data_IF_506652522461
#
_entry.id   IF_506652522461
#
_cell.length_a   1.000
_cell.length_b   1.000
_cell.length_c   1.000
_cell.angle_alpha   90.00
_cell.angle_beta   90.00
_cell.angle_gamma   90.00
#
_symmetry.space_group_name_H-M   'P 1'
#
loop_
_entity.id
_entity.type
_entity.pdbx_description
1 polymer ?
#
# COMPACT_ATOMS: atom_id res chain seq x y z
N UNK A 1 13.32 4.55 6.82
CA UNK A 1 12.35 4.62 7.04
C UNK A 1 11.77 3.78 8.72
N UNK A 2 12.09 2.32 8.24
CA UNK A 2 11.55 1.46 9.48
C UNK A 2 12.15 1.65 10.61
N UNK A 3 13.37 1.99 10.37
CA UNK A 3 14.11 2.38 11.95
C UNK A 3 13.12 3.59 12.73
N UNK A 4 13.38 4.46 12.62
CA UNK A 4 12.72 5.65 12.29
C UNK A 4 11.28 5.46 12.96
N UNK A 5 10.74 4.72 12.56
CA UNK A 5 8.73 4.41 12.70
C UNK A 5 9.03 3.52 13.93
N UNK A 6 10.25 2.51 14.12
CA UNK A 6 10.36 1.75 15.21
C UNK A 6 10.65 2.49 16.57
N UNK A 7 11.43 3.18 16.27
CA UNK A 7 12.00 3.82 17.22
C UNK A 7 10.86 4.86 18.01
N UNK A 8 9.80 5.61 16.86
CA UNK A 8 8.37 6.27 17.24
C UNK A 8 7.36 5.35 17.91
N UNK A 9 7.68 4.18 17.72
CA UNK A 9 7.05 3.36 18.48
C UNK A 9 5.50 3.05 17.60
N UNK A 10 5.85 2.69 16.52
CA UNK A 10 4.72 2.09 15.62
C UNK A 10 4.14 1.14 15.96
N UNK A 11 3.10 0.44 15.97
CA UNK A 11 2.81 -0.70 16.77
C UNK A 11 2.96 -1.58 16.01
N UNK A 12 3.02 -1.66 14.50
CA UNK A 12 2.77 -2.68 13.57
C UNK A 12 3.45 -1.90 12.13
N UNK A 13 4.08 -3.14 11.32
CA UNK A 13 4.40 -2.80 9.83
C UNK A 13 3.59 -3.88 9.27
N UNK A 14 3.33 -2.87 7.80
CA UNK A 14 2.77 -4.46 6.80
C UNK A 14 3.92 -3.67 5.75
N UNK A 15 4.04 -4.73 4.93
CA UNK A 15 5.03 -4.95 3.81
C UNK A 15 3.26 -5.80 2.20
N UNK A 16 4.14 -5.64 0.94
CA UNK A 16 3.23 -6.17 -0.28
C UNK A 16 4.20 -7.65 -0.12
N UNK A 17 5.25 -7.61 -0.11
CA UNK A 17 5.96 -9.07 -0.27
C UNK A 17 6.55 -9.44 1.03
N UNK A 18 7.21 -10.46 0.80
CA UNK A 18 7.51 -11.47 1.75
C UNK A 18 9.08 -11.17 1.63
N UNK A 19 10.02 -11.10 0.71
CA UNK A 19 11.21 -10.66 0.98
C UNK A 19 11.42 -8.79 1.29
N UNK A 20 10.37 -8.05 1.59
CA UNK A 20 10.46 -6.82 2.36
C UNK A 20 10.58 -7.05 3.75
N UNK A 21 9.76 -8.39 4.22
CA UNK A 21 9.59 -8.36 5.56
C UNK A 21 10.79 -9.39 5.81
N UNK A 22 11.52 -9.85 5.05
CA UNK A 22 12.39 -10.24 5.36
C UNK A 22 14.11 -9.51 5.59
N UNK A 23 13.81 -8.59 4.42
CA UNK A 23 14.98 -6.97 4.77
C UNK A 23 14.85 -6.21 5.80
N UNK A 24 13.67 -6.25 6.51
CA UNK A 24 12.90 -5.72 7.91
C UNK A 24 13.64 -6.81 8.96
N UNK A 25 13.22 -7.96 8.90
CA UNK A 25 14.35 -8.53 9.82
C UNK A 25 15.54 -8.39 9.95
N UNK A 26 16.30 -8.74 8.49
CA UNK A 26 17.61 -8.44 8.49
C UNK A 26 18.24 -7.35 8.63
N UNK A 27 17.78 -5.93 8.68
CA UNK A 27 18.31 -4.81 9.62
C UNK A 27 17.18 -4.52 10.95
N UNK A 28 17.28 -5.92 11.82
CA UNK A 28 17.03 -5.75 13.17
C UNK A 28 15.86 -5.16 13.72
N UNK A 29 14.85 -4.80 12.89
CA UNK A 29 13.43 -4.49 12.75
C UNK A 29 12.87 -5.45 13.65
N UNK A 30 12.01 -5.26 14.78
CA UNK A 30 11.33 -5.82 15.70
C UNK A 30 9.99 -5.63 15.92
N UNK A 31 9.99 -4.36 15.56
CA UNK A 31 7.90 -4.33 15.40
C UNK A 31 7.49 -5.82 14.72
N UNK A 32 6.25 -5.92 15.08
CA UNK A 32 5.19 -7.08 14.46
C UNK A 32 5.14 -6.61 12.76
N UNK A 33 5.18 -7.69 12.16
CA UNK A 33 5.05 -7.58 10.78
C UNK A 33 4.27 -8.36 9.77
N UNK A 34 3.36 -7.55 9.24
CA UNK A 34 2.11 -7.91 8.46
C UNK A 34 2.44 -8.36 6.90
N UNK A 35 2.83 -9.55 6.25
CA UNK A 35 2.62 -9.75 4.85
C UNK A 35 1.51 -9.69 4.41
N UNK A 36 1.03 -8.45 3.78
CA UNK A 36 0.04 -8.28 3.55
C UNK A 36 -0.80 -9.35 1.40
N UNK A 37 0.26 -9.73 1.09
CA UNK A 37 0.96 -10.20 -0.23
C UNK A 37 0.84 -11.98 -0.35
N UNK A 38 1.30 -11.98 -1.16
CA UNK A 38 0.61 -13.73 -1.38
C UNK A 38 2.90 -14.12 -0.41
N UNK A 39 2.71 -15.16 -0.27
CA UNK A 39 3.60 -15.69 0.73
C UNK A 39 3.65 -17.57 -0.13
N UNK A 40 4.70 -17.55 -0.95
CA UNK A 40 4.77 -18.66 -1.51
C UNK A 40 4.89 -20.05 -0.50
N UNK A 41 4.58 -21.34 -0.76
CA UNK A 41 4.18 -22.15 -0.31
C UNK A 41 5.78 -22.52 0.83
N UNK A 42 6.68 -22.46 -0.27
CA UNK A 42 8.39 -22.77 0.48
C UNK A 42 9.04 -22.01 1.50
N UNK A 43 8.33 -20.65 1.35
CA UNK A 43 8.30 -19.34 2.35
C UNK A 43 7.69 -19.37 3.21
N UNK A 44 6.63 -20.30 3.70
CA UNK A 44 5.96 -20.07 4.91
C UNK A 44 6.88 -20.15 6.06
N UNK A 45 7.60 -21.83 5.88
CA UNK A 45 8.18 -21.77 7.39
C UNK A 45 9.28 -20.84 8.24
N UNK A 46 9.74 -20.37 6.70
CA UNK A 46 11.22 -18.99 7.13
C UNK A 46 10.16 -17.49 7.91
N UNK A 47 8.36 -17.52 7.17
CA UNK A 47 7.99 -16.98 7.64
C UNK A 47 7.35 -16.96 9.59
N UNK A 48 7.38 -18.17 9.37
CA UNK A 48 6.71 -18.71 10.90
C UNK A 48 8.47 -18.52 11.92
N UNK A 49 9.72 -18.78 11.59
CA UNK A 49 10.82 -18.53 11.83
C UNK A 49 10.99 -17.52 12.61
N UNK A 50 10.65 -16.31 11.61
CA UNK A 50 11.10 -15.26 11.67
C UNK A 50 10.10 -14.18 12.23
N UNK A 51 9.29 -14.52 12.59
CA UNK A 51 7.44 -14.10 12.97
C UNK A 51 7.35 -12.98 12.00
N UNK A 52 6.82 -13.40 11.17
CA UNK A 52 6.01 -12.40 10.16
C UNK A 52 4.92 -12.98 10.38
N UNK A 53 3.98 -12.22 10.48
CA UNK A 53 2.27 -12.10 10.05
C UNK A 53 2.23 -12.80 8.65
N UNK A 54 1.18 -13.45 8.39
CA UNK A 54 0.82 -13.88 7.41
C UNK A 54 -0.68 -14.00 6.71
N UNK A 55 -1.08 -13.46 5.75
CA UNK A 55 -2.44 -13.06 4.95
C UNK A 55 -2.79 -13.66 4.92
N UNK A 56 -3.95 -14.63 5.17
CA UNK A 56 -4.46 -16.06 4.53
C UNK A 56 -6.25 -15.08 4.41
N UNK A 57 -6.22 -15.90 2.81
CA UNK A 57 -7.37 -15.72 1.96
C UNK A 57 -8.14 -17.00 1.48
N UNK A 58 -7.74 -17.60 1.85
CA UNK A 58 -8.20 -19.36 1.50
C UNK A 58 -8.47 -20.37 2.90
N UNK A 59 -8.98 -21.51 2.96
CA UNK A 59 -8.82 -22.22 3.86
C UNK A 59 -7.61 -23.32 3.78
N UNK A 60 -7.55 -23.87 2.53
CA UNK A 60 -6.75 -24.75 1.93
C UNK A 60 -5.30 -23.78 2.29
N UNK A 61 -5.28 -22.95 2.00
CA UNK A 61 -3.33 -21.88 2.59
C UNK A 61 -3.67 -22.02 4.28
N UNK A 62 -4.98 -21.64 4.97
CA UNK A 62 -4.92 -22.03 5.83
C UNK A 62 -4.21 -23.50 6.61
N UNK A 63 -4.78 -24.57 5.77
CA UNK A 63 -4.52 -25.53 6.04
C UNK A 63 -2.79 -26.00 6.04
N UNK A 64 -2.25 -25.08 4.91
CA UNK A 64 -1.22 -25.34 4.82
C UNK A 64 -0.06 -24.89 5.83
N UNK A 65 -0.49 -23.73 6.20
CA UNK A 65 0.23 -22.97 7.17
C UNK A 65 0.21 -23.51 8.29
N UNK A 66 -0.90 -24.44 8.87
CA UNK A 66 -1.19 -25.07 10.29
C UNK A 66 -0.18 -26.21 9.93
N UNK A 67 -0.03 -26.70 9.17
CA UNK A 67 0.60 -28.14 9.25
C UNK A 67 2.38 -27.63 8.78
N UNK A 68 2.77 -26.68 8.76
CA UNK A 68 4.10 -26.64 8.49
C UNK A 68 4.61 -26.18 10.41
N UNK A 69 3.42 -25.05 10.06
CA UNK A 69 3.78 -24.57 11.82
C UNK A 69 3.34 -25.85 12.76
N UNK A 70 2.92 -26.50 12.60
CA UNK A 70 2.98 -28.16 13.47
C UNK A 70 4.11 -28.74 12.98
N UNK A 71 5.09 -29.05 12.38
CA UNK A 71 5.90 -29.31 11.89
C UNK A 71 7.40 -28.71 12.39
N UNK A 72 6.52 -27.74 12.99
CA UNK A 72 7.74 -26.77 13.48
C UNK A 72 7.77 -26.62 15.09
N UNK A 73 6.17 -27.47 15.52
CA UNK A 73 6.34 -27.29 16.72
C UNK A 73 5.96 -25.50 18.11
N UNK A 74 5.28 -25.02 16.36
CA UNK A 74 5.56 -23.30 16.56
C UNK A 74 3.96 -22.61 16.05
N UNK A 75 3.25 -21.91 16.53
CA UNK A 75 2.19 -21.10 15.95
C UNK A 75 2.79 -19.94 15.02
N UNK A 76 1.78 -20.21 13.67
CA UNK A 76 1.69 -18.95 12.78
C UNK A 76 0.90 -18.28 13.17
N UNK A 77 1.49 -16.52 12.65
CA UNK A 77 1.04 -15.67 13.37
C UNK A 77 -0.12 -15.44 12.24
N UNK A 78 -1.60 -15.56 11.65
CA UNK A 78 -2.16 -15.22 10.68
C UNK A 78 -3.17 -14.08 10.57
N UNK A 79 -3.35 -13.00 9.51
CA UNK A 79 -4.45 -12.08 9.25
C UNK A 79 -5.52 -12.33 8.45
N UNK A 80 -6.59 -12.48 8.94
CA UNK A 80 -7.74 -12.93 7.61
C UNK A 80 -8.02 -11.93 7.01
N UNK A 81 -8.03 -12.41 5.04
CA UNK A 81 -8.03 -10.63 4.47
C UNK A 81 -9.54 -11.23 3.94
N UNK A 82 -10.39 -10.33 3.99
CA UNK A 82 -12.12 -10.34 3.39
C UNK A 82 -11.94 -9.46 2.46
N UNK A 83 -12.29 -9.92 1.28
CA UNK A 83 -12.27 -9.47 -0.24
C UNK A 83 -14.23 -9.21 -0.16
N UNK A 84 -14.08 -7.70 0.40
CA UNK A 84 -15.68 -6.67 0.45
C UNK A 84 -15.55 -6.30 -0.82
N UNK A 85 -15.03 -5.80 -2.04
CA UNK A 85 -15.36 -5.54 -3.24
C UNK A 85 -13.95 -4.98 -4.21
N UNK A 86 -12.45 -5.30 -3.45
CA UNK A 86 -11.24 -4.98 -4.11
C UNK A 86 -11.05 -5.88 -5.16
N UNK A 87 -11.48 -6.95 -4.95
CA UNK A 87 -11.46 -8.04 -6.01
C UNK A 87 -10.21 -8.48 -6.56
N UNK A 88 -9.23 -8.22 -5.57
CA UNK A 88 -7.60 -8.99 -5.58
C UNK A 88 -7.34 -10.68 -4.69
N UNK A 89 -7.59 -10.29 -3.28
CA UNK A 89 -7.23 -11.05 -2.74
C UNK A 89 -8.47 -11.27 -1.95
N UNK A 90 -8.69 -11.88 -0.78
CA UNK A 90 -9.21 -12.20 0.33
C UNK A 90 -10.87 -13.40 0.32
N UNK A 91 -10.95 -14.15 1.47
CA UNK A 91 -11.97 -14.78 1.35
C UNK A 91 -13.33 -13.67 0.97
N UNK A 92 -14.55 -14.86 0.34
CA UNK A 92 -15.85 -13.77 -0.04
C UNK A 92 -16.64 -13.15 1.20
N UNK A 93 -17.64 -12.37 0.93
CA UNK A 93 -18.83 -12.57 2.28
C UNK A 93 -19.59 -13.26 1.86
N UNK A 94 -19.87 -14.57 1.28
CA UNK A 94 -20.79 -15.08 0.58
C UNK A 94 -21.23 -16.51 2.42
N UNK A 95 -21.85 -17.08 2.24
CA UNK A 95 -21.92 -18.07 3.82
C UNK A 95 -21.05 -19.18 3.81
N UNK A 96 -20.53 -19.65 2.37
CA UNK A 96 -19.44 -20.54 1.99
C UNK A 96 -18.26 -20.04 2.78
N UNK A 97 -17.96 -19.07 2.21
CA UNK A 97 -16.60 -18.25 2.91
C UNK A 97 -17.03 -18.03 4.05
N UNK A 98 -17.87 -17.49 4.54
CA UNK A 98 -18.08 -17.10 5.58
C UNK A 98 -17.96 -18.73 7.08
N UNK A 99 -18.15 -19.80 6.30
CA UNK A 99 -18.16 -20.79 7.15
C UNK A 99 -16.85 -21.75 7.14
N UNK A 100 -15.59 -21.39 5.86
CA UNK A 100 -14.87 -21.53 5.67
C UNK A 100 -13.92 -20.75 6.83
N UNK A 101 -14.22 -19.44 7.02
CA UNK A 101 -13.60 -18.44 7.97
C UNK A 101 -13.55 -18.83 9.73
N UNK A 102 -15.08 -19.46 9.46
CA UNK A 102 -15.22 -20.07 10.92
C UNK A 102 -14.61 -21.36 11.30
N UNK A 103 -14.43 -22.72 10.23
CA UNK A 103 -13.40 -23.59 10.30
C UNK A 103 -12.00 -23.04 10.50
N UNK A 104 -11.26 -21.98 10.80
CA UNK A 104 -10.47 -21.97 10.69
C UNK A 104 -9.87 -22.07 12.50
N UNK A 105 -10.79 -21.81 13.58
CA UNK A 105 -10.20 -22.03 14.71
C UNK A 105 -10.36 -23.44 15.03
N UNK A 106 -10.09 -24.35 14.18
CA UNK A 106 -10.20 -25.91 14.26
C UNK A 106 -8.72 -25.81 13.83
N UNK A 107 -7.73 -25.12 13.17
CA UNK A 107 -6.20 -25.36 13.22
C UNK A 107 -5.10 -24.52 13.86
N UNK A 108 -5.36 -26.03 14.82
CA UNK A 108 -4.51 -25.66 16.37
C UNK A 108 -3.67 -24.84 16.33
N UNK A 109 -2.81 -24.63 14.85
CA UNK A 109 -1.17 -24.64 15.14
C UNK A 109 -1.52 -22.52 14.08
N UNK A 110 -2.43 -22.58 14.45
CA UNK A 110 -2.83 -21.34 13.72
C UNK A 110 -2.99 -20.00 15.50
N UNK A 111 -2.17 -19.09 14.76
CA UNK A 111 -2.84 -17.58 15.90
C UNK A 111 -3.27 -16.48 15.38
N UNK A 112 -4.97 -16.28 15.48
CA UNK A 112 -5.56 -15.41 14.38
C UNK A 112 -5.45 -14.13 15.25
N UNK A 113 -4.52 -13.37 14.72
CA UNK A 113 -4.03 -12.11 15.30
C UNK A 113 -4.84 -10.86 14.56
N UNK A 114 -5.48 -11.11 13.30
CA UNK A 114 -6.42 -10.10 13.07
C UNK A 114 -6.88 -10.14 11.48
N UNK A 115 -8.13 -9.50 11.40
CA UNK A 115 -9.05 -9.70 10.18
C UNK A 115 -9.23 -8.35 9.42
N UNK A 116 -9.17 -8.40 8.21
CA UNK A 116 -9.10 -6.90 7.51
C UNK A 116 -9.85 -6.63 5.82
N UNK A 117 -10.05 -5.95 5.54
CA UNK A 117 -10.69 -5.49 4.10
C UNK A 117 -9.75 -4.66 3.90
N UNK A 118 -9.60 -3.84 2.59
CA UNK A 118 -9.34 -2.86 1.70
C UNK A 118 -10.07 -2.34 1.17
N UNK A 119 -10.45 -0.98 1.40
CA UNK A 119 -11.35 -0.50 0.73
C UNK A 119 -11.07 0.00 -0.85
N UNK A 120 -11.71 0.11 -2.08
CA UNK A 120 -11.49 0.39 -3.18
C UNK A 120 -11.68 1.94 -3.71
N UNK A 121 -12.73 2.43 -2.92
CA UNK A 121 -12.95 3.54 -3.38
C UNK A 121 -13.23 4.81 -2.37
N UNK A 122 -12.40 4.81 -1.48
CA UNK A 122 -12.48 5.17 -0.15
C UNK A 122 -11.69 7.23 -0.26
N UNK A 123 -10.70 7.15 -1.61
CA UNK A 123 -10.43 8.26 -1.76
C UNK A 123 -11.01 9.05 -3.24
N UNK A 124 -12.77 8.52 -3.33
CA UNK A 124 -13.57 8.87 -3.89
C UNK A 124 -14.55 9.87 -2.77
N UNK A 125 -15.34 11.18 -3.73
CA UNK A 125 -16.00 12.00 -2.63
C UNK A 125 -17.15 11.17 -2.76
N UNK A 126 -17.60 10.36 -3.67
CA UNK A 126 -18.60 9.64 -3.20
C UNK A 126 -18.15 8.46 -3.03
N UNK A 127 -18.71 7.97 -0.80
CA UNK A 127 -18.37 6.84 -0.38
C UNK A 127 -19.14 5.58 -0.56
N UNK A 128 -20.31 5.59 -0.96
CA UNK A 128 -21.28 4.67 -0.96
C UNK A 128 -20.70 3.19 -1.32
N UNK A 129 -19.75 3.31 -2.22
CA UNK A 129 -19.19 1.52 -2.31
C UNK A 129 -18.18 0.99 -0.87
N UNK A 130 -17.91 2.37 -0.70
CA UNK A 130 -16.95 2.61 0.91
C UNK A 130 -17.57 1.92 1.76
N UNK A 131 -19.03 2.27 2.43
CA UNK A 131 -19.95 2.02 3.10
C UNK A 131 -20.39 0.33 2.55
N UNK A 132 -20.83 0.16 1.29
CA UNK A 132 -21.05 -1.13 1.34
C UNK A 132 -20.26 -2.51 0.90
N UNK A 133 -18.67 -1.90 1.44
CA UNK A 133 -17.53 -2.47 1.25
C UNK A 133 -17.59 -2.76 3.11
N UNK A 134 -18.09 -1.61 3.97
CA UNK A 134 -17.63 -1.77 5.23
C UNK A 134 -18.92 -2.53 5.58
N UNK A 135 -20.26 -2.75 5.38
CA UNK A 135 -21.05 -3.42 6.08
C UNK A 135 -21.13 -5.12 5.55
N UNK A 136 -20.49 -5.22 4.43
CA UNK A 136 -20.02 -6.53 3.89
C UNK A 136 -18.88 -7.14 4.88
N UNK A 137 -18.22 -6.35 5.08
CA UNK A 137 -17.33 -6.57 6.26
C UNK A 137 -17.66 -7.01 7.75
N UNK A 138 -18.63 -5.83 7.76
CA UNK A 138 -19.75 -6.22 9.34
C UNK A 138 -20.10 -7.76 9.26
N UNK A 139 -20.96 -8.05 8.25
CA UNK A 139 -21.38 -9.17 8.43
C UNK A 139 -20.40 -10.38 8.21
N UNK A 140 -18.78 -10.53 8.45
CA UNK A 140 -18.02 -11.51 8.59
C UNK A 140 -17.84 -11.27 9.76
N UNK A 141 -17.69 -10.18 10.92
CA UNK A 141 -17.34 -10.28 11.85
C UNK A 141 -18.63 -10.38 12.79
N UNK A 142 -19.76 -9.89 12.80
CA UNK A 142 -21.06 -10.69 13.25
C UNK A 142 -20.82 -12.07 13.76
N UNK A 143 -20.46 -12.70 11.95
CA UNK A 143 -20.90 -14.26 12.18
C UNK A 143 -19.43 -14.67 13.01
N UNK A 144 -18.51 -14.26 13.07
CA UNK A 144 -17.25 -14.21 14.42
C UNK A 144 -17.69 -14.33 15.58
N UNK A 145 -18.25 -13.00 15.60
CA UNK A 145 -18.70 -12.94 17.10
C UNK A 145 -19.70 -14.04 17.59
N UNK A 146 -21.02 -14.32 16.83
CA UNK A 146 -21.95 -14.78 17.12
C UNK A 146 -20.77 -16.63 17.25
N UNK A 147 -19.96 -16.61 16.59
CA UNK A 147 -19.32 -18.68 16.81
C UNK A 147 -18.38 -17.92 18.25
N UNK A 148 -18.25 -17.21 19.29
CA UNK A 148 -17.41 -16.68 20.37
C UNK A 148 -15.97 -17.02 19.52
N UNK A 149 -15.69 -16.50 18.44
CA UNK A 149 -14.12 -16.31 17.73
C UNK A 149 -13.86 -14.83 18.01
N UNK A 150 -13.18 -14.72 18.80
CA UNK A 150 -12.53 -12.86 19.17
C UNK A 150 -11.32 -12.84 18.68
N UNK A 151 -11.31 -11.55 17.74
CA UNK A 151 -9.72 -11.45 17.20
C UNK A 151 -9.55 -10.13 17.39
N UNK A 152 -7.87 -10.07 17.94
CA UNK A 152 -7.44 -8.72 18.60
C UNK A 152 -7.35 -7.27 17.61
N UNK A 153 -7.08 -8.07 15.86
CA UNK A 153 -6.97 -6.74 15.57
C UNK A 153 -8.38 -6.97 14.14
N UNK A 154 -8.72 -5.68 14.39
CA UNK A 154 -9.93 -5.56 13.26
C UNK A 154 -9.63 -4.38 12.23
N UNK A 155 -9.37 -4.46 11.46
CA UNK A 155 -8.55 -3.11 10.61
C UNK A 155 -8.97 -3.41 9.01
N UNK A 156 -9.61 -1.85 8.73
CA UNK A 156 -10.02 -1.21 7.23
C UNK A 156 -9.37 -0.39 6.97
N UNK A 157 -9.00 0.73 7.69
CA UNK A 157 -8.51 2.01 7.26
C UNK A 157 -7.41 2.20 6.28
N UNK A 158 -7.60 2.07 5.04
CA UNK A 158 -6.28 2.92 4.50
C UNK A 158 -5.95 4.02 4.52
N UNK A 159 -4.82 5.07 4.23
CA UNK A 159 -4.77 6.64 4.44
C UNK A 159 -6.23 7.27 3.96
N UNK A 160 -7.16 7.11 3.42
CA UNK A 160 -7.73 7.84 2.83
C UNK A 160 -9.11 7.81 3.86
N UNK A 161 -9.29 6.58 4.36
CA UNK A 161 -10.58 6.13 5.17
C UNK A 161 -9.72 6.93 6.35
N UNK A 162 -8.89 6.89 7.30
CA UNK A 162 -8.27 7.43 8.23
C UNK A 162 -8.41 9.27 8.07
N UNK A 163 -8.39 9.85 6.82
CA UNK A 163 -8.34 11.02 7.03
C UNK A 163 -9.91 11.43 6.90
N UNK A 164 -10.66 10.82 6.16
CA UNK A 164 -12.03 10.96 5.82
C UNK A 164 -13.55 10.72 6.69
N UNK A 165 -13.20 9.00 7.28
CA UNK A 165 -13.65 8.13 7.82
C UNK A 165 -13.05 8.27 9.13
N UNK A 166 -13.83 8.88 10.24
CA UNK A 166 -12.52 8.57 11.24
C UNK A 166 -13.44 7.87 12.43
N UNK A 167 -14.70 7.66 12.49
CA UNK A 167 -15.44 6.89 13.36
C UNK A 167 -15.87 5.59 12.49
N UNK A 168 -15.02 4.47 12.28
CA UNK A 168 -15.45 3.13 11.57
C UNK A 168 -15.03 1.91 12.74
N UNK A 169 -15.05 2.05 14.17
CA UNK A 169 -14.94 1.76 15.25
C UNK A 169 -14.30 0.60 15.09
N UNK A 170 -13.01 0.28 14.42
CA UNK A 170 -11.82 -0.55 14.67
C UNK A 170 -10.74 0.25 15.19
N UNK A 171 -9.80 -1.12 16.05
CA UNK A 171 -8.68 -0.64 16.65
C UNK A 171 -7.34 -1.03 15.97
N UNK A 172 -7.53 -0.48 14.90
CA UNK A 172 -6.02 -0.21 13.92
C UNK A 172 -6.33 0.39 12.70
N UNK A 173 -5.34 1.15 12.16
CA UNK A 173 -5.42 1.57 10.82
C UNK A 173 -4.11 1.15 9.85
N UNK A 174 -3.84 1.29 8.67
CA UNK A 174 -2.82 1.07 8.04
C UNK A 174 -2.50 2.33 6.66
N UNK A 175 -1.61 3.23 7.72
CA UNK A 175 -1.25 4.67 6.91
C UNK A 175 -0.38 4.25 6.22
N UNK A 176 -0.24 4.31 4.68
CA UNK A 176 0.24 4.16 3.99
C UNK A 176 0.78 5.42 3.01
N UNK A 177 0.55 6.02 1.85
CA UNK A 177 0.83 7.17 1.17
C UNK A 177 1.16 8.40 1.87
N UNK A 178 -0.03 8.65 2.95
CA UNK A 178 0.05 9.34 4.20
C UNK A 178 1.62 9.65 5.13
N UNK A 179 1.71 8.20 5.09
CA UNK A 179 3.24 7.91 5.67
C UNK A 179 4.44 9.23 5.09
N UNK A 180 3.70 9.39 3.67
CA UNK A 180 5.02 10.02 3.18
C UNK A 180 4.64 11.09 2.87
N UNK A 181 3.90 11.54 3.19
CA UNK A 181 3.25 13.22 2.98
C UNK A 181 2.52 13.34 1.66
N UNK A 182 1.57 12.56 1.60
CA UNK A 182 0.97 12.49 0.02
C UNK A 182 -0.60 12.13 0.26
N UNK A 183 -1.53 12.93 -0.25
CA UNK A 183 -2.64 12.64 -0.28
C UNK A 183 -3.26 11.65 -1.52
N UNK A 184 -4.05 10.72 -1.29
CA UNK A 184 -4.60 9.16 -1.94
C UNK A 184 -4.94 9.99 -3.25
N UNK A 185 -5.91 11.18 -3.23
CA UNK A 185 -6.34 11.43 -4.30
C UNK A 185 -6.82 13.27 -4.30
N UNK A 186 -7.00 13.82 -5.20
CA UNK A 186 -7.30 15.77 -5.25
C UNK A 186 -8.81 15.34 -3.88
N UNK A 187 -9.37 14.40 -4.56
CA UNK A 187 -11.07 14.48 -3.76
C UNK A 187 -10.81 13.89 -1.96
N UNK A 188 -9.90 13.53 -1.35
CA UNK A 188 -9.50 13.31 0.19
C UNK A 188 -9.58 14.74 1.02
N UNK A 189 -10.13 14.96 1.76
CA UNK A 189 -10.13 16.33 2.43
C UNK A 189 -8.68 16.97 3.11
N UNK A 190 -8.07 18.15 2.80
CA UNK A 190 -7.06 18.43 3.40
C UNK A 190 -6.75 19.48 4.55
N UNK A 191 -7.69 18.73 5.55
CA UNK A 191 -7.82 19.58 7.06
C UNK A 191 -6.65 18.93 7.65
N UNK A 192 -5.83 17.53 7.22
CA UNK A 192 -4.63 17.11 7.79
C UNK A 192 -3.51 17.64 7.02
N UNK A 193 -2.69 18.55 7.24
CA UNK A 193 -1.50 18.69 6.84
C UNK A 193 -0.84 18.07 6.29
N UNK A 194 0.04 17.78 5.57
CA UNK A 194 0.37 16.41 5.34
C UNK A 194 2.02 17.16 4.60
N UNK A 195 2.79 16.66 4.89
CA UNK A 195 4.36 17.48 5.18
C UNK A 195 4.96 15.94 3.84
N UNK A 196 5.37 16.39 2.10
CA UNK A 196 6.51 15.36 1.28
C UNK A 196 7.52 14.67 2.18
N UNK A 197 7.44 13.88 2.11
CA UNK A 197 9.20 13.37 3.00
C UNK A 197 10.29 12.92 1.64
N UNK A 198 9.58 13.30 0.48
CA UNK A 198 10.81 12.49 -0.30
C UNK A 198 11.02 14.41 -1.52
N UNK A 199 12.24 14.60 -1.66
CA UNK A 199 12.42 15.50 -3.07
C UNK A 199 13.00 14.86 -4.23
N UNK A 200 12.32 15.16 -5.14
CA UNK A 200 13.55 14.23 -6.44
C UNK A 200 14.48 15.64 -7.05
N UNK A 201 15.34 15.84 -7.14
CA UNK A 201 16.57 16.89 -7.67
C UNK A 201 17.34 16.24 -8.51
N UNK A 202 17.03 16.75 -9.55
CA UNK A 202 18.93 16.64 -10.83
C UNK A 202 18.90 18.24 -10.86
N UNK A 203 20.07 18.10 -12.00
CA UNK A 203 20.81 19.59 -12.26
C UNK A 203 20.73 19.47 -13.71
N UNK A 204 20.77 20.79 -14.06
CA UNK A 204 20.90 21.52 -15.07
C UNK A 204 22.26 21.35 -15.77
N UNK A 205 22.17 20.06 -17.08
CA UNK A 205 23.34 19.72 -18.27
C UNK A 205 23.49 21.17 -18.75
N UNK A 206 22.74 21.45 -19.17
CA UNK A 206 22.79 22.49 -20.79
C UNK A 206 21.89 23.83 -20.42
N UNK A 207 21.80 24.56 -21.12
CA UNK A 207 21.10 26.19 -21.25
C UNK A 207 21.32 26.73 -22.40
N UNK A 208 20.64 26.84 -23.37
CA UNK A 208 20.42 27.63 -24.60
C UNK A 208 19.43 28.18 -24.92
N UNK A 209 19.31 29.70 -25.48
CA UNK A 209 18.69 30.29 -26.02
C UNK A 209 18.19 29.67 -27.46
N UNK A 210 17.07 29.45 -27.29
CA UNK A 210 16.11 28.88 -28.85
C UNK A 210 15.30 30.21 -29.31
N UNK A 211 15.48 29.93 -30.64
CA UNK A 211 14.22 30.43 -31.62
C UNK A 211 12.58 30.57 -31.68
N UNK A 212 12.00 31.38 -31.71
CA UNK A 212 10.71 31.07 -32.20
C UNK A 212 10.87 29.66 -33.86
N UNK A 213 10.16 28.96 -33.61
CA UNK A 213 9.91 28.21 -34.59
C UNK A 213 10.78 26.77 -34.51
N UNK A 214 11.78 26.68 -33.20
CA UNK A 214 12.50 25.96 -32.47
C UNK A 214 11.64 24.05 -32.25
N UNK A 215 11.97 23.42 -32.71
CA UNK A 215 11.02 21.97 -31.95
C UNK A 215 12.24 21.37 -31.17
N UNK A 216 11.39 20.65 -30.53
CA UNK A 216 11.98 19.89 -29.12
C UNK A 216 11.90 18.63 -28.87
N UNK A 217 12.86 17.53 -28.89
CA UNK A 217 12.93 16.22 -28.07
C UNK A 217 12.34 15.15 -29.44
N UNK A 218 12.43 13.79 -29.09
CA UNK A 218 11.83 13.19 -30.20
C UNK A 218 10.01 12.95 -30.63
N UNK A 219 9.86 13.39 -32.34
CA UNK A 219 8.80 13.33 -33.19
C UNK A 219 8.64 14.88 -33.14
N UNK A 220 9.43 15.88 -32.53
CA UNK A 220 8.71 17.35 -32.54
C UNK A 220 7.64 17.69 -31.99
N UNK A 221 7.35 17.38 -31.03
CA UNK A 221 5.82 17.49 -30.41
C UNK A 221 5.69 19.00 -29.89
N UNK A 222 6.78 19.61 -29.47
CA UNK A 222 7.10 20.63 -29.05
C UNK A 222 7.68 21.72 -29.85
N UNK A 223 6.81 22.70 -30.05
CA UNK A 223 7.37 24.21 -30.92
C UNK A 223 7.40 25.39 -30.26
N UNK A 224 8.65 25.88 -30.08
CA UNK A 224 8.42 27.39 -29.53
C UNK A 224 8.09 28.27 -30.48
N UNK A 225 7.10 29.07 -29.23
CA UNK A 225 6.16 29.89 -30.46
C UNK A 225 6.72 31.10 -30.67
N UNK A 226 8.31 31.68 -29.55
CA UNK A 226 8.43 32.92 -29.18
C UNK A 226 10.24 32.10 -28.96
N UNK A 227 10.99 33.64 -28.41
CA UNK A 227 12.49 32.90 -27.80
C UNK A 227 12.57 32.84 -26.62
N UNK A 228 12.97 31.81 -26.08
CA UNK A 228 12.82 31.00 -24.69
C UNK A 228 13.87 30.44 -24.13
N UNK A 229 14.45 30.38 -23.16
CA UNK A 229 15.33 29.95 -22.60
C UNK A 229 15.01 28.26 -22.24
N UNK A 230 15.73 27.30 -23.32
CA UNK A 230 15.56 26.14 -22.63
C UNK A 230 16.82 25.38 -21.77
N UNK A 231 16.19 24.56 -20.82
CA UNK A 231 17.33 23.99 -20.16
C UNK A 231 17.41 22.53 -20.15
N UNK A 232 18.45 21.76 -20.37
CA UNK A 232 18.19 20.13 -20.31
C UNK A 232 18.73 19.84 -19.13
N UNK A 233 17.88 18.80 -18.25
CA UNK A 233 18.04 17.86 -17.07
C UNK A 233 18.56 17.00 -17.29
N UNK A 234 19.43 16.47 -16.10
CA UNK A 234 19.76 15.13 -16.38
C UNK A 234 19.28 14.09 -15.58
N UNK A 235 17.83 13.64 -16.38
CA UNK A 235 16.81 12.54 -15.53
C UNK A 235 16.03 12.78 -16.97
N UNK A 236 15.53 11.04 -16.30
CA UNK A 236 14.72 10.79 -17.93
C UNK A 236 14.10 9.29 -17.35
N UNK A 237 13.57 8.67 -18.71
CA UNK A 237 12.11 7.43 -18.22
C UNK A 237 13.35 6.22 -17.48
N UNK A 238 14.57 6.05 -17.71
CA UNK A 238 15.62 4.92 -16.90
C UNK A 238 15.46 5.66 -15.21
N UNK A 239 15.40 6.51 -15.42
CA UNK A 239 15.26 7.02 -13.84
C UNK A 239 14.08 7.27 -13.00
N UNK A 240 12.94 6.54 -13.78
CA UNK A 240 11.55 6.40 -13.54
C UNK A 240 10.68 7.72 -13.36
N UNK A 241 11.50 9.01 -13.88
CA UNK A 241 10.84 10.19 -14.13
C UNK A 241 9.94 9.99 -15.54
N UNK A 242 8.72 9.64 -15.24
CA UNK A 242 7.44 8.86 -16.05
C UNK A 242 7.23 9.80 -17.36
N UNK A 243 7.38 8.83 -18.61
CA UNK A 243 7.57 9.47 -19.83
C UNK A 243 5.89 9.71 -19.84
N UNK A 244 4.90 9.12 -19.67
CA UNK A 244 3.79 9.50 -19.57
C UNK A 244 2.83 10.36 -18.99
N UNK A 245 3.82 11.34 -18.16
CA UNK A 245 3.38 12.47 -17.39
C UNK A 245 2.14 13.38 -18.01
N UNK A 246 1.11 13.86 -18.03
CA UNK A 246 0.33 14.71 -18.74
C UNK A 246 1.30 16.13 -17.89
N UNK A 247 1.54 17.35 -18.96
CA UNK A 247 2.07 18.55 -18.62
C UNK A 247 2.91 18.38 -17.11
N UNK A 248 4.04 17.49 -17.18
CA UNK A 248 5.21 17.35 -16.33
C UNK A 248 5.79 18.95 -15.96
N UNK A 249 6.08 19.59 -14.80
CA UNK A 249 6.96 20.38 -14.87
C UNK A 249 7.84 20.86 -13.30
N UNK A 250 8.59 21.41 -13.38
CA UNK A 250 10.25 21.30 -12.35
C UNK A 250 10.34 22.69 -12.23
N UNK A 251 10.71 23.26 -10.80
CA UNK A 251 11.12 23.92 -10.47
C UNK A 251 12.22 24.01 -10.49
N UNK A 252 12.71 25.69 -11.34
CA UNK A 252 14.36 25.53 -11.13
C UNK A 252 14.44 27.48 -10.42
N UNK A 253 15.10 27.52 -9.79
CA UNK A 253 15.17 28.52 -8.66
C UNK A 253 14.34 29.33 -8.14
N UNK A 254 13.21 28.27 -7.82
CA UNK A 254 12.06 28.51 -7.15
C UNK A 254 10.87 29.12 -8.00
N UNK A 255 11.14 29.23 -9.42
CA UNK A 255 10.53 29.10 -10.55
C UNK A 255 9.94 27.62 -10.89
N UNK A 256 8.16 27.39 -11.44
CA UNK A 256 7.54 26.54 -11.76
C UNK A 256 7.72 26.32 -13.59
N UNK A 257 8.83 25.43 -14.35
CA UNK A 257 8.86 25.40 -15.38
C UNK A 257 8.42 24.45 -16.42
N UNK A 258 7.92 24.28 -17.68
CA UNK A 258 7.31 23.30 -17.60
C UNK A 258 8.27 22.15 -18.27
N UNK A 259 8.19 21.48 -18.12
CA UNK A 259 8.82 20.15 -18.82
C UNK A 259 8.12 20.20 -20.95
N UNK A 260 8.94 20.09 -21.43
CA UNK A 260 8.66 20.37 -23.05
C UNK A 260 9.16 19.35 -23.89
N UNK A 261 8.16 18.94 -24.77
CA UNK A 261 8.49 17.79 -25.44
C UNK A 261 8.50 16.46 -25.34
N UNK A 262 8.67 15.15 -25.78
CA UNK A 262 9.20 13.95 -25.22
C UNK A 262 10.44 13.83 -24.03
N UNK A 263 10.16 13.47 -22.72
CA UNK A 263 11.13 12.95 -21.93
C UNK A 263 11.64 11.62 -22.65
N UNK A 264 13.25 11.57 -22.86
CA UNK A 264 14.51 11.21 -23.13
C UNK A 264 14.32 9.82 -22.10
N UNK A 265 15.71 8.94 -22.56
CA UNK A 265 15.79 7.53 -21.82
C UNK A 265 16.78 8.75 -20.08
N UNK A 266 17.81 9.62 -20.08
CA UNK A 266 18.23 9.76 -19.55
C UNK A 266 18.52 11.43 -19.48
#
# INVERSE_FOLDING_TARGET
>A
VAKMLQQEKADYFSVARFEEAVELRNNNIHTPILCMGYISECDIEEAIHRYIGITVYSYEMAKIINQKAGKLGKKASIHIKIDTGMSRLGFLTDDNSINDILKLKELINLNIDGIYTHFATADETDKKETYLQLERYKKVIDALEKANIDIQFKHVSNTAAIIDLKELGFNMVRLGIGLYGHYPSDEVSKEVELKPAMKLKTIITNIKTVAPGTKVSYGYTYEFKEASTLATLAIGYADGFDRTQNNPKVMINGVLCDVVGRICMD
#
